data_IF_306599726760
#
_entry.id   IF_306599726760
#
_cell.length_a   1.000
_cell.length_b   1.000
_cell.length_c   1.000
_cell.angle_alpha   90.00
_cell.angle_beta   90.00
_cell.angle_gamma   90.00
#
_symmetry.space_group_name_H-M   'P 1'
#
loop_
_entity.id
_entity.type
_entity.pdbx_description
1 polymer ?
#
# COMPACT_ATOMS: atom_id res chain seq x y z
N UNK A 1 -15.74 -8.88 -5.86
CA UNK A 1 -14.31 -8.20 -6.54
C UNK A 1 -14.91 -7.62 -8.08
N UNK A 2 -14.74 -5.94 -7.82
CA UNK A 2 -14.97 -5.47 -8.86
C UNK A 2 -13.73 -5.24 -10.06
N UNK A 3 -14.19 -5.13 -11.47
CA UNK A 3 -12.72 -5.20 -12.26
C UNK A 3 -12.73 -3.81 -13.03
N UNK A 4 -11.94 -3.05 -13.57
CA UNK A 4 -11.91 -1.87 -14.36
C UNK A 4 -11.45 -1.95 -15.61
N UNK A 5 -12.10 -2.58 -16.71
CA UNK A 5 -11.58 -3.11 -18.00
C UNK A 5 -11.02 -1.91 -19.04
N UNK A 6 -12.07 -1.01 -19.16
CA UNK A 6 -12.39 0.33 -19.52
C UNK A 6 -11.33 1.47 -20.17
N UNK A 7 -10.49 1.83 -21.36
CA UNK A 7 -9.17 2.11 -21.57
C UNK A 7 -9.16 3.48 -20.57
N UNK A 8 -9.79 4.28 -20.64
CA UNK A 8 -9.86 5.79 -20.13
C UNK A 8 -10.04 5.79 -18.66
N UNK A 9 -10.40 4.77 -18.04
CA UNK A 9 -10.49 4.46 -16.57
C UNK A 9 -9.02 3.70 -16.21
N UNK A 10 -8.19 3.00 -16.88
CA UNK A 10 -7.39 2.67 -16.27
C UNK A 10 -6.34 3.79 -16.73
N UNK A 11 -6.56 4.75 -17.25
CA UNK A 11 -5.47 6.19 -16.86
C UNK A 11 -4.92 6.55 -15.95
N UNK A 12 -5.66 6.46 -15.09
CA UNK A 12 -5.65 7.37 -13.65
C UNK A 12 -4.54 6.35 -12.85
N UNK A 13 -4.62 5.00 -13.14
CA UNK A 13 -3.94 3.83 -12.23
C UNK A 13 -1.99 4.08 -12.88
N UNK A 14 -1.75 4.58 -13.69
CA UNK A 14 -0.19 5.14 -14.16
C UNK A 14 0.48 6.24 -13.74
N UNK A 15 -0.56 7.23 -13.51
CA UNK A 15 0.08 8.35 -12.99
C UNK A 15 -0.17 8.50 -11.50
N UNK A 16 1.41 8.56 -10.81
CA UNK A 16 1.70 9.36 -9.80
C UNK A 16 1.80 10.68 -9.99
N UNK A 17 3.11 11.36 -8.89
CA UNK A 17 3.38 12.76 -8.83
C UNK A 17 5.07 12.82 -9.10
N UNK A 18 5.32 11.93 -10.32
CA UNK A 18 6.47 11.64 -11.04
C UNK A 18 6.53 12.53 -12.62
N UNK A 19 7.33 13.50 -12.27
CA UNK A 19 6.91 14.82 -13.19
C UNK A 19 7.18 14.23 -14.62
N UNK A 20 8.23 13.64 -15.04
CA UNK A 20 8.17 12.82 -16.00
C UNK A 20 7.12 12.37 -16.91
N UNK A 21 6.20 11.76 -16.07
CA UNK A 21 5.01 10.90 -16.58
C UNK A 21 3.93 11.98 -17.60
N UNK A 22 4.17 13.02 -16.73
CA UNK A 22 3.51 14.69 -17.36
C UNK A 22 3.51 15.06 -18.70
N UNK A 23 5.19 14.12 -19.24
CA UNK A 23 5.48 14.99 -20.59
C UNK A 23 5.52 14.06 -21.52
N UNK A 24 5.01 12.67 -21.04
CA UNK A 24 4.63 11.33 -22.17
C UNK A 24 3.80 11.39 -23.05
N UNK A 25 3.74 11.20 -24.69
CA UNK A 25 3.10 11.22 -25.50
C UNK A 25 1.86 10.21 -25.40
N UNK A 26 0.53 10.42 -25.66
CA UNK A 26 -0.42 9.45 -25.89
C UNK A 26 -0.21 8.22 -25.72
N UNK A 27 0.51 7.86 -26.74
CA UNK A 27 0.96 6.59 -27.66
C UNK A 27 1.82 5.89 -26.35
N UNK A 28 2.76 6.85 -25.40
CA UNK A 28 3.12 5.92 -24.48
C UNK A 28 2.67 5.56 -23.11
N UNK A 29 1.51 6.78 -22.86
CA UNK A 29 0.75 6.17 -21.65
C UNK A 29 -0.09 5.00 -22.33
N UNK A 30 -0.85 5.19 -23.33
CA UNK A 30 -0.90 3.74 -23.58
C UNK A 30 -0.67 2.53 -23.62
N UNK A 31 0.47 2.10 -23.94
CA UNK A 31 1.81 1.39 -23.88
C UNK A 31 1.84 0.45 -22.47
N UNK A 32 1.69 1.18 -21.67
CA UNK A 32 2.28 1.21 -20.11
C UNK A 32 0.33 0.88 -19.56
N UNK A 33 -0.65 1.40 -19.95
CA UNK A 33 -1.50 0.89 -19.14
C UNK A 33 -1.72 -0.90 -18.61
N UNK A 34 -2.66 -1.04 -17.71
CA UNK A 34 -2.71 -1.80 -17.18
C UNK A 34 -3.53 -3.46 -18.17
N UNK A 35 -3.41 -4.07 -18.12
CA UNK A 35 -4.33 -4.93 -18.53
C UNK A 35 -5.60 -5.24 -18.12
N UNK A 36 -5.61 -5.11 -16.59
CA UNK A 36 -7.20 -5.23 -15.61
C UNK A 36 -6.44 -4.24 -14.66
N UNK A 37 -7.48 -3.93 -14.17
CA UNK A 37 -7.96 -3.57 -12.88
C UNK A 37 -8.55 -3.89 -11.87
N UNK A 38 -8.56 -4.65 -10.54
CA UNK A 38 -8.63 -4.82 -9.40
C UNK A 38 -9.61 -4.31 -8.81
N UNK A 39 -10.39 -3.68 -7.62
CA UNK A 39 -10.80 -2.90 -6.90
C UNK A 39 -11.31 -4.01 -5.79
N UNK A 40 -10.58 -4.92 -5.03
CA UNK A 40 -11.06 -5.77 -4.07
C UNK A 40 -11.68 -4.75 -2.74
N UNK A 41 -12.62 -5.11 -2.18
CA UNK A 41 -13.44 -4.93 -0.94
C UNK A 41 -12.58 -5.48 0.29
N UNK A 42 -12.05 -6.60 -0.05
CA UNK A 42 -11.79 -7.26 1.36
C UNK A 42 -10.87 -8.61 0.99
N UNK A 43 -9.71 -8.62 2.29
CA UNK A 43 -8.80 -9.47 2.07
C UNK A 43 -8.90 -11.02 0.85
N UNK A 44 -9.50 -11.49 1.35
CA UNK A 44 -10.09 -12.77 0.36
C UNK A 44 -9.97 -12.70 -0.80
N UNK A 45 -10.60 -10.96 -1.45
CA UNK A 45 -10.48 -10.82 -3.00
C UNK A 45 -9.40 -10.14 -3.45
N UNK A 46 -8.30 -9.51 -2.30
CA UNK A 46 -7.26 -9.24 -2.74
C UNK A 46 -6.27 -10.72 -3.23
N UNK A 47 -6.42 -12.00 -2.27
CA UNK A 47 -5.75 -13.17 -2.60
C UNK A 47 -6.65 -13.79 -4.06
N UNK A 48 -7.73 -13.54 -4.52
CA UNK A 48 -8.23 -14.13 -5.48
C UNK A 48 -7.91 -13.40 -6.75
N UNK A 49 -7.45 -11.49 -6.70
CA UNK A 49 -6.73 -10.61 -7.33
C UNK A 49 -5.60 -11.03 -7.78
N UNK A 50 -4.95 -11.81 -6.75
CA UNK A 50 -3.20 -12.29 -7.00
C UNK A 50 -3.47 -13.63 -7.63
N UNK A 51 -4.23 -14.53 -7.38
CA UNK A 51 -4.03 -15.50 -7.49
C UNK A 51 -4.71 -15.59 -9.22
N UNK A 52 -5.77 -14.66 -9.62
CA UNK A 52 -6.25 -14.72 -11.11
C UNK A 52 -4.71 -13.86 -11.95
N UNK A 53 -3.82 -12.97 -10.98
CA UNK A 53 -2.65 -12.85 -11.75
C UNK A 53 -1.83 -13.94 -11.95
N UNK A 54 -1.69 -14.33 -10.68
CA UNK A 54 -0.62 -15.83 -11.09
C UNK A 54 -1.19 -16.64 -12.35
N UNK A 55 -2.18 -16.72 -12.35
CA UNK A 55 -3.15 -17.80 -13.15
C UNK A 55 -2.79 -17.52 -14.35
N UNK A 56 -3.74 -15.88 -15.33
CA UNK A 56 -2.99 -15.40 -16.00
C UNK A 56 -1.38 -14.87 -16.60
N UNK A 57 -0.69 -15.05 -16.14
CA UNK A 57 0.83 -14.69 -15.97
C UNK A 57 1.37 -13.12 -16.16
N UNK A 58 0.34 -12.41 -15.52
CA UNK A 58 0.52 -10.66 -15.17
C UNK A 58 1.54 -10.72 -14.20
N UNK A 59 2.23 -9.27 -14.63
CA UNK A 59 2.51 -8.68 -13.21
C UNK A 59 2.10 -7.72 -12.59
N UNK A 60 1.98 -7.98 -11.18
CA UNK A 60 0.68 -6.90 -10.04
C UNK A 60 1.50 -6.34 -9.48
N UNK A 61 1.17 -4.79 -9.58
CA UNK A 61 1.24 -3.35 -9.42
C UNK A 61 0.26 -3.25 -8.42
N UNK A 62 0.61 -3.22 -7.34
CA UNK A 62 -0.19 -2.66 -5.92
C UNK A 62 -0.09 -1.24 -6.02
N UNK A 63 -1.32 -0.80 -6.50
CA UNK A 63 -1.89 0.94 -6.04
C UNK A 63 -2.50 1.55 -5.12
N UNK A 64 -2.12 2.04 -4.45
CA UNK A 64 -2.37 2.74 -3.14
C UNK A 64 -3.31 4.19 -3.29
N UNK A 65 -2.47 5.27 -2.82
CA UNK A 65 -2.63 6.89 -2.60
C UNK A 65 -1.73 7.39 -3.94
N UNK A 66 -1.10 6.97 -4.78
CA UNK A 66 -0.46 7.32 -5.98
C UNK A 66 0.44 8.81 -5.65
N UNK A 67 1.29 8.72 -4.54
CA UNK A 67 1.98 9.44 -3.65
C UNK A 67 3.12 9.60 -4.55
N UNK A 68 3.79 8.74 -4.94
CA UNK A 68 5.17 8.39 -5.28
C UNK A 68 5.37 9.27 -6.23
N UNK A 69 6.99 9.44 -6.89
CA UNK A 69 7.44 10.52 -7.76
C UNK A 69 8.29 9.59 -8.47
N UNK A 70 8.77 8.64 -8.69
CA UNK A 70 9.44 8.44 -9.58
C UNK A 70 9.10 7.21 -10.45
N UNK A 71 7.44 6.94 -10.42
CA UNK A 71 6.78 6.65 -11.43
C UNK A 71 6.56 4.98 -11.17
N UNK A 72 6.85 4.52 -9.85
CA UNK A 72 7.03 2.88 -9.09
C UNK A 72 5.65 2.41 -9.80
N UNK A 73 4.38 2.83 -9.42
CA UNK A 73 3.04 2.05 -9.72
C UNK A 73 2.98 2.17 -11.51
N UNK A 74 3.97 2.65 -12.38
CA UNK A 74 3.74 2.25 -13.97
C UNK A 74 3.88 0.83 -14.33
N UNK A 75 3.20 0.07 -14.92
CA UNK A 75 3.11 -1.03 -15.26
C UNK A 75 4.87 -1.24 -16.94
N UNK A 76 5.41 -2.00 -16.76
CA UNK A 76 6.94 -1.78 -17.80
C UNK A 76 6.24 -3.38 -18.66
N UNK A 77 5.26 -4.31 -18.16
CA UNK A 77 4.94 -5.19 -18.41
C UNK A 77 3.38 -5.54 -17.98
N UNK A 78 2.82 -6.17 -18.90
CA UNK A 78 1.55 -7.00 -18.81
C UNK A 78 1.11 -7.18 -17.75
N UNK A 79 -0.08 -6.46 -16.96
CA UNK A 79 -0.15 -6.57 -15.57
C UNK A 79 -1.47 -6.41 -15.09
N UNK A 80 -1.66 -6.97 -13.72
CA UNK A 80 -2.72 -6.50 -12.91
C UNK A 80 -2.42 -5.28 -12.08
N UNK A 81 -3.28 -4.17 -12.22
CA UNK A 81 -3.14 -3.38 -11.09
C UNK A 81 -3.94 -3.62 -9.56
N UNK A 82 -3.82 -3.43 -8.60
CA UNK A 82 -4.90 -3.84 -7.55
C UNK A 82 -4.58 -2.71 -6.44
N UNK A 83 -6.24 -2.16 -6.80
CA UNK A 83 -6.49 -1.09 -5.98
C UNK A 83 -6.66 -0.99 -4.61
N UNK A 84 -5.80 -1.00 -3.57
CA UNK A 84 -6.02 -0.99 -1.93
C UNK A 84 -7.26 -0.13 -1.60
N UNK A 85 -7.63 1.12 -2.00
CA UNK A 85 -8.16 2.25 -1.59
C UNK A 85 -9.74 1.48 -0.79
N UNK A 86 -9.92 0.50 -1.30
CA UNK A 86 -11.77 -0.16 -0.96
C UNK A 86 -11.34 -0.92 0.62
N UNK A 87 -9.85 -1.38 0.89
CA UNK A 87 -9.74 -1.90 1.81
C UNK A 87 -8.98 -0.90 2.93
N UNK A 88 -10.26 -0.31 3.35
CA UNK A 88 -9.75 0.94 4.60
C UNK A 88 -10.75 0.76 6.28
N UNK A 89 -9.87 1.59 6.62
CA UNK A 89 -10.46 1.58 8.23
C UNK A 89 -9.80 0.89 9.36
N UNK A 90 -10.08 1.04 10.43
CA UNK A 90 -9.38 0.83 11.84
C UNK A 90 -9.83 -0.79 11.74
N UNK A 91 -9.08 -1.65 12.30
CA UNK A 91 -9.17 -2.92 12.47
C UNK A 91 -9.37 -3.13 13.71
N UNK A 92 -8.28 -2.73 14.97
CA UNK A 92 -8.17 -2.68 16.23
C UNK A 92 -7.90 -1.17 16.53
N UNK A 93 -7.57 -0.97 17.77
CA UNK A 93 -6.89 0.40 18.80
C UNK A 93 -7.18 -0.46 19.73
N UNK A 94 -5.71 -1.02 20.83
CA UNK A 94 -5.50 -1.86 21.77
C UNK A 94 -5.06 -0.02 22.29
N UNK A 95 -5.62 0.75 23.70
CA UNK A 95 -5.43 1.38 24.22
C UNK A 95 -4.33 1.50 25.17
N UNK A 96 -4.38 -0.16 25.62
CA UNK A 96 -3.27 -0.77 26.95
C UNK A 96 -2.28 -0.66 26.36
N UNK A 97 -2.11 -1.13 25.68
CA UNK A 97 -0.78 -1.73 24.84
C UNK A 97 -0.31 -0.48 23.50
N UNK A 98 -0.96 0.49 23.54
CA UNK A 98 -0.38 1.69 22.44
C UNK A 98 -0.62 1.22 20.60
N UNK A 99 -1.43 -0.14 20.91
CA UNK A 99 -1.45 -0.29 18.93
C UNK A 99 -2.26 0.21 18.43
N UNK A 100 -2.15 0.45 16.73
CA UNK A 100 -3.35 -0.07 16.21
C UNK A 100 -3.18 -0.73 14.86
N UNK A 101 -4.51 -1.40 14.50
CA UNK A 101 -3.87 -2.05 13.39
C UNK A 101 -5.19 -1.61 12.61
N UNK A 102 -4.66 -1.38 11.45
CA UNK A 102 -5.63 -0.48 10.31
C UNK A 102 -5.09 -0.74 9.18
N UNK A 103 -6.10 -1.00 8.44
CA UNK A 103 -5.76 -1.58 6.50
C UNK A 103 -5.31 -1.43 5.68
N UNK A 104 -4.73 -1.28 5.11
CA UNK A 104 -3.35 -0.96 4.09
C UNK A 104 -3.99 0.09 3.24
N UNK A 105 -5.15 0.20 2.56
CA UNK A 105 -5.47 1.26 2.07
C UNK A 105 -6.13 2.33 2.92
N UNK A 106 -6.50 2.61 4.28
CA UNK A 106 -6.29 3.54 4.86
C UNK A 106 -5.66 4.68 4.65
N UNK A 107 -6.16 5.96 4.23
CA UNK A 107 -5.38 7.55 3.99
C UNK A 107 -4.32 7.64 5.63
N UNK A 108 -2.95 7.60 4.98
CA UNK A 108 -2.27 8.59 6.36
C UNK A 108 -2.91 9.73 7.54
N UNK A 109 -3.58 10.24 6.82
CA UNK A 109 -4.46 11.12 7.36
C UNK A 109 -5.41 10.94 8.18
N UNK A 110 -6.44 10.12 7.59
CA UNK A 110 -7.52 9.11 8.18
C UNK A 110 -7.53 8.28 9.44
N UNK A 111 -5.89 7.97 9.33
CA UNK A 111 -5.02 7.48 10.81
C UNK A 111 -4.63 8.13 11.99
N UNK A 112 -4.45 9.47 11.31
CA UNK A 112 -4.12 10.31 12.38
C UNK A 112 -5.37 11.05 12.88
N UNK A 113 -6.44 11.34 12.28
CA UNK A 113 -7.42 12.22 12.23
C UNK A 113 -7.95 10.90 13.65
N UNK A 114 -8.05 9.62 13.22
CA UNK A 114 -8.91 8.68 14.03
C UNK A 114 -8.22 8.73 15.38
N UNK A 115 -6.76 8.83 15.49
CA UNK A 115 -6.05 8.76 16.34
C UNK A 115 -6.17 10.13 17.71
N UNK A 116 -6.44 11.30 16.48
CA UNK A 116 -6.02 12.34 17.67
C UNK A 116 -7.79 13.03 18.12
N UNK A 117 -8.47 12.65 17.55
CA UNK A 117 -9.66 12.37 18.17
C UNK A 117 -9.46 12.13 19.61
N UNK A 118 -8.51 10.63 19.86
CA UNK A 118 -8.95 9.80 21.07
C UNK A 118 -7.37 10.24 21.95
N UNK A 119 -6.60 11.26 21.09
CA UNK A 119 -5.35 11.77 22.60
C UNK A 119 -4.22 11.09 22.03
N UNK A 120 -3.96 10.56 21.22
CA UNK A 120 -2.79 9.54 19.95
C UNK A 120 -2.24 10.13 19.06
N UNK A 121 -1.34 9.83 18.48
CA UNK A 121 -0.83 9.94 16.97
C UNK A 121 0.38 9.42 17.15
N UNK A 122 0.71 8.75 15.52
CA UNK A 122 1.20 7.80 15.37
C UNK A 122 3.02 8.52 15.15
N UNK A 123 2.53 9.87 15.32
CA UNK A 123 4.28 10.64 15.40
C UNK A 123 4.90 10.54 13.83
N UNK A 124 4.21 9.78 12.89
CA UNK A 124 4.53 9.70 11.22
C UNK A 124 3.89 10.54 10.30
N UNK A 125 4.67 11.86 10.37
CA UNK A 125 4.16 13.15 9.28
C UNK A 125 5.17 13.00 7.80
N UNK A 126 4.60 12.45 6.94
CA UNK A 126 5.61 12.52 6.21
C UNK A 126 4.61 13.78 5.15
N UNK A 127 5.43 14.58 4.06
CA UNK A 127 4.63 15.24 3.39
C UNK A 127 3.67 14.88 2.97
N UNK A 128 3.33 13.62 2.35
CA UNK A 128 2.52 13.46 1.36
C UNK A 128 1.17 12.57 2.23
N UNK A 129 1.11 12.78 3.66
CA UNK A 129 0.16 12.11 4.68
C UNK A 129 -0.93 12.33 4.16
N UNK A 130 -1.62 12.82 3.16
CA UNK A 130 -2.93 13.57 2.62
C UNK A 130 -3.27 12.57 1.55
N UNK A 131 -2.24 11.94 1.12
CA UNK A 131 -2.08 11.82 -0.20
C UNK A 131 -1.53 9.68 -0.23
N UNK A 132 -1.11 9.46 0.73
CA UNK A 132 -0.56 8.31 0.99
C UNK A 132 -1.54 7.10 1.86
N UNK A 133 -1.46 6.17 1.52
CA UNK A 133 -1.89 4.70 2.48
C UNK A 133 -1.31 4.43 3.41
N UNK A 134 -1.39 3.45 4.40
CA UNK A 134 -0.71 3.30 5.15
C UNK A 134 0.08 2.15 4.62
N UNK A 135 -0.40 1.28 3.89
CA UNK A 135 0.45 0.48 3.34
C UNK A 135 1.18 0.83 1.78
N UNK A 136 1.45 2.38 1.35
CA UNK A 136 1.99 2.85 0.29
C UNK A 136 3.23 3.22 1.20
N UNK A 137 3.19 4.17 2.60
CA UNK A 137 3.77 4.12 3.52
C UNK A 137 4.89 3.28 4.20
N UNK A 138 3.82 2.05 4.16
CA UNK A 138 5.22 1.02 4.71
C UNK A 138 5.62 0.23 3.73
N UNK A 139 5.17 0.33 2.28
CA UNK A 139 6.04 -0.25 1.29
C UNK A 139 7.13 0.24 0.71
N UNK A 140 7.29 1.87 1.11
CA UNK A 140 8.12 2.62 0.34
C UNK A 140 9.01 3.23 1.67
N UNK A 141 8.84 2.22 3.06
CA UNK A 141 9.55 2.69 3.90
C UNK A 141 10.03 4.28 4.28
N UNK A 142 8.64 4.74 4.21
CA UNK A 142 8.29 6.27 4.57
C UNK A 142 8.73 6.91 5.81
N UNK A 143 9.66 8.13 5.49
CA UNK A 143 10.13 8.76 6.61
C UNK A 143 9.28 10.14 7.02
N UNK A 144 9.31 10.53 8.03
CA UNK A 144 8.31 11.99 7.76
C UNK A 144 9.14 13.05 8.75
N UNK A 145 8.26 14.24 9.33
CA UNK A 145 8.78 14.85 9.68
C UNK A 145 9.28 14.85 10.87
N UNK A 146 8.73 14.18 11.74
CA UNK A 146 9.07 14.31 13.05
C UNK A 146 9.73 12.63 13.34
N UNK A 147 10.33 12.19 12.44
CA UNK A 147 11.22 10.82 12.48
C UNK A 147 12.76 10.86 13.03
N UNK A 148 13.40 11.88 13.66
CA UNK A 148 14.03 12.24 14.14
C UNK A 148 14.21 12.26 15.99
N UNK A 149 12.42 11.70 16.13
CA UNK A 149 11.68 12.17 17.49
C UNK A 149 11.36 10.45 17.57
N UNK A 150 10.41 10.16 16.65
CA UNK A 150 9.56 8.52 16.61
C UNK A 150 9.90 7.46 15.96
N UNK A 151 10.92 7.76 14.83
CA UNK A 151 11.66 7.15 13.84
C UNK A 151 10.82 7.07 12.98
N UNK A 152 11.07 6.00 12.30
CA UNK A 152 10.72 5.97 10.42
C UNK A 152 9.28 5.12 10.73
N UNK A 153 8.92 4.61 9.44
CA UNK A 153 7.76 3.70 9.59
C UNK A 153 8.15 2.05 9.71
N UNK A 154 9.22 2.06 9.60
CA UNK A 154 10.02 0.21 10.35
C UNK A 154 9.81 0.48 11.51
N UNK A 155 10.29 1.28 12.34
CA UNK A 155 10.73 1.32 13.62
C UNK A 155 9.16 1.64 14.63
N UNK A 156 8.14 1.53 13.69
CA UNK A 156 7.13 1.83 14.35
C UNK A 156 6.10 0.37 14.03
N UNK A 157 6.28 -0.37 12.93
CA UNK A 157 5.53 -1.47 12.66
C UNK A 157 6.16 -2.12 13.65
N UNK A 158 5.07 -2.97 14.72
CA UNK A 158 4.89 -4.27 15.03
C UNK A 158 4.21 -5.78 14.49
N UNK A 159 3.62 -5.16 13.66
CA UNK A 159 3.07 -6.88 12.82
C UNK A 159 2.82 -6.41 11.43
N UNK A 160 2.72 -7.17 10.86
CA UNK A 160 1.83 -6.95 9.28
C UNK A 160 1.22 -8.23 9.07
N UNK A 161 -0.32 -7.74 7.61
CA UNK A 161 -0.28 -9.32 6.76
C UNK A 161 0.18 -8.74 5.42
N UNK A 162 0.62 -10.24 5.12
CA UNK A 162 0.48 -9.88 3.08
C UNK A 162 0.33 -10.59 2.62
N UNK A 163 -0.53 -10.43 1.30
CA UNK A 163 -1.06 -11.52 0.85
C UNK A 163 0.15 -11.26 -0.32
N UNK A 164 1.31 -13.28 -0.08
CA UNK A 164 2.19 -13.08 -0.92
C UNK A 164 1.97 -13.43 -2.24
N UNK A 165 2.97 -13.80 -3.69
CA UNK A 165 2.35 -13.47 -5.07
C UNK A 165 2.05 -15.35 -5.05
N UNK A 166 1.65 -16.21 -4.65
CA UNK A 166 0.58 -17.48 -4.76
C UNK A 166 -0.34 -17.05 -4.25
N UNK A 167 -0.50 -15.65 -3.61
CA UNK A 167 -2.02 -15.77 -3.25
C UNK A 167 -2.76 -16.22 -1.79
N UNK A 168 -1.06 -17.04 -0.93
CA UNK A 168 -1.54 -17.14 0.57
C UNK A 168 -1.33 -15.94 1.30
N UNK A 169 -2.36 -15.67 2.21
CA UNK A 169 -1.66 -14.52 3.51
C UNK A 169 -0.73 -15.04 4.21
N UNK A 170 0.54 -14.20 4.48
CA UNK A 170 1.21 -13.94 5.31
C UNK A 170 0.62 -13.18 6.47
N UNK A 171 1.17 -13.95 7.40
CA UNK A 171 0.44 -13.15 8.95
C UNK A 171 1.67 -13.21 10.29
N UNK A 172 2.64 -11.95 10.42
CA UNK A 172 3.44 -12.27 11.47
C UNK A 172 3.16 -12.02 12.64
N UNK A 173 3.67 -12.51 13.92
CA UNK A 173 3.31 -12.40 15.50
C UNK A 173 3.47 -10.43 15.60
N UNK A 174 2.31 -9.90 16.13
CA UNK A 174 1.98 -9.01 16.77
C UNK A 174 2.71 -8.64 17.91
N UNK A 175 4.38 -8.66 17.87
CA UNK A 175 5.31 -8.46 19.01
C UNK A 175 6.20 -7.16 19.27
N UNK A 176 6.06 -6.62 19.65
CA UNK A 176 7.57 -5.77 19.54
C UNK A 176 9.24 -6.02 19.46
N UNK A 177 9.36 -7.39 19.87
CA UNK A 177 10.75 -7.78 19.67
C UNK A 177 10.93 -8.96 19.48
N UNK A 178 11.28 -10.18 19.13
CA UNK A 178 11.12 -11.18 19.13
C UNK A 178 12.24 -11.87 18.97
N UNK A 179 13.28 -12.33 20.00
CA UNK A 179 14.34 -13.65 20.61
C UNK A 179 14.68 -14.39 19.26
N UNK A 180 13.65 -14.32 18.39
CA UNK A 180 13.89 -16.48 17.73
C UNK A 180 13.56 -15.31 16.02
N UNK A 181 14.68 -16.33 15.82
CA UNK A 181 14.70 -16.00 14.00
C UNK A 181 15.34 -14.42 13.26
N UNK A 182 15.26 -14.49 12.16
CA UNK A 182 15.57 -13.35 11.42
C UNK A 182 13.46 -12.32 11.71
N UNK A 183 13.46 -11.14 11.27
CA UNK A 183 12.44 -10.13 11.72
C UNK A 183 12.27 -10.01 10.49
N UNK A 184 11.11 -11.37 10.01
CA UNK A 184 10.42 -11.66 8.84
C UNK A 184 9.52 -10.00 7.59
N UNK A 185 9.13 -9.68 8.69
CA UNK A 185 8.23 -8.39 8.27
C UNK A 185 9.41 -7.19 7.30
N UNK A 186 10.78 -6.84 7.61
CA UNK A 186 11.64 -6.56 6.98
C UNK A 186 11.87 -6.92 5.42
N UNK A 187 11.55 -7.73 4.92
CA UNK A 187 11.29 -8.32 3.72
C UNK A 187 10.42 -7.53 2.81
N UNK A 188 9.48 -7.26 3.43
CA UNK A 188 8.38 -6.34 2.59
C UNK A 188 8.37 -4.95 3.08
N UNK A 189 8.52 -4.81 4.38
CA UNK A 189 8.80 -3.17 4.60
C UNK A 189 10.12 -2.42 3.65
N UNK A 190 9.35 -1.39 3.03
CA UNK A 190 10.15 -0.98 1.76
C UNK A 190 10.41 -1.82 0.79
N UNK A 191 9.95 -3.00 0.23
CA UNK A 191 9.81 -3.57 -0.89
C UNK A 191 9.25 -3.14 -2.38
N UNK A 192 8.41 -2.48 -2.05
CA UNK A 192 7.41 -0.79 -2.92
C UNK A 192 6.83 -2.06 -3.88
#
# INVERSE_FOLDING_TARGET
MNFIQEKDAKKKYIFDWWPAIKKWPEAKVEAHLPEIVAVPESVSEVQEAVKYAYDNNLAIVPFGGASGVLGGIVPEKPSLTIDMQKITGVVEFDQDNHFITAYAGMFGRELEDYLNERGYTTGHYPQSIDLATVGGLVATKSAGTFSSKYGNIEDMMQGLEVVLPNGELFTNRNVPRSATGPYIPNLFIGSE
#
